data_IF_608060208211
#
_entry.id   IF_608060208211
#
_cell.length_a   1.000
_cell.length_b   1.000
_cell.length_c   1.000
_cell.angle_alpha   90.00
_cell.angle_beta   90.00
_cell.angle_gamma   90.00
#
_symmetry.space_group_name_H-M   'P 1'
#
loop_
_entity.id
_entity.type
_entity.pdbx_description
1 polymer ?
#
# COMPACT_ATOMS: atom_id res chain seq x y z
N UNK A 1 -17.87 -17.52 -2.57
CA UNK A 1 -17.26 -18.90 -1.99
C UNK A 1 -16.92 -19.55 -3.95
N UNK A 2 -16.12 -20.22 -4.18
CA UNK A 2 -15.76 -20.28 -5.37
C UNK A 2 -16.19 -21.49 -5.74
N UNK A 3 -17.65 -22.73 -5.09
CA UNK A 3 -17.64 -23.74 -5.52
C UNK A 3 -17.05 -24.60 -5.06
N UNK A 4 -15.84 -24.93 -4.69
CA UNK A 4 -14.84 -25.86 -4.39
C UNK A 4 -14.91 -25.79 -2.97
N UNK A 5 -15.61 -26.47 -2.04
CA UNK A 5 -15.84 -26.36 -0.63
C UNK A 5 -14.07 -26.70 -0.12
N UNK A 6 -13.27 -27.50 -0.65
CA UNK A 6 -12.02 -27.82 0.10
C UNK A 6 -11.16 -27.08 0.17
N UNK A 7 -11.06 -25.85 -1.30
CA UNK A 7 -10.11 -24.67 -1.32
C UNK A 7 -10.65 -23.81 -0.79
N UNK A 8 -11.96 -23.19 -0.66
CA UNK A 8 -12.39 -22.24 0.50
C UNK A 8 -12.54 -22.32 1.90
N UNK A 9 -12.29 -23.05 2.19
CA UNK A 9 -11.81 -24.11 3.90
C UNK A 9 -9.98 -23.37 3.88
N UNK A 10 -9.44 -23.97 2.72
CA UNK A 10 -8.02 -24.21 2.73
C UNK A 10 -7.58 -22.47 2.99
N UNK A 11 -8.20 -21.51 2.00
CA UNK A 11 -7.98 -20.34 2.25
C UNK A 11 -8.42 -19.81 3.33
N UNK A 12 -9.50 -20.02 3.87
CA UNK A 12 -9.98 -19.58 5.13
C UNK A 12 -8.97 -20.18 6.42
N UNK A 13 -8.49 -21.43 6.41
CA UNK A 13 -7.35 -21.75 7.49
C UNK A 13 -6.26 -20.63 7.43
N UNK A 14 -5.37 -20.39 6.12
CA UNK A 14 -4.64 -19.75 5.73
C UNK A 14 -4.68 -18.29 6.18
N UNK A 15 -6.03 -17.91 6.08
CA UNK A 15 -6.51 -15.88 6.61
C UNK A 15 -6.29 -16.24 8.31
N UNK A 16 -6.89 -17.34 8.58
CA UNK A 16 -6.86 -17.44 9.81
C UNK A 16 -5.36 -17.49 11.19
N UNK A 17 -4.28 -17.87 9.99
CA UNK A 17 -3.06 -17.89 10.84
C UNK A 17 -2.35 -17.01 10.65
N UNK A 18 -2.51 -15.41 9.95
CA UNK A 18 -1.98 -14.59 9.21
C UNK A 18 -0.76 -14.27 10.64
N UNK A 19 -1.38 -13.64 11.95
CA UNK A 19 -0.92 -13.34 12.94
C UNK A 19 -0.33 -14.95 14.18
N UNK A 20 -0.30 -16.20 13.48
CA UNK A 20 -0.59 -17.12 14.26
C UNK A 20 -1.43 -17.75 14.74
N UNK A 21 -2.10 -19.26 14.72
CA UNK A 21 -3.14 -19.79 15.82
C UNK A 21 -3.10 -20.89 16.23
N UNK A 22 -2.90 -21.32 17.03
CA UNK A 22 -3.59 -22.95 17.78
C UNK A 22 -4.56 -23.25 17.04
N UNK A 23 -4.82 -24.78 18.00
CA UNK A 23 -5.84 -25.37 16.99
C UNK A 23 -7.16 -24.70 17.24
N UNK A 24 -7.07 -24.25 18.60
CA UNK A 24 -8.58 -24.11 18.98
C UNK A 24 -9.13 -22.87 18.48
N UNK A 25 -8.03 -21.81 18.57
CA UNK A 25 -8.03 -20.03 18.07
C UNK A 25 -8.26 -20.57 16.14
N UNK A 26 -7.99 -21.43 15.90
CA UNK A 26 -8.24 -21.94 14.80
C UNK A 26 -10.12 -22.48 14.23
N UNK A 27 -10.43 -23.27 15.20
CA UNK A 27 -11.81 -23.98 15.31
C UNK A 27 -12.84 -22.56 15.28
N UNK A 28 -12.15 -21.76 16.03
CA UNK A 28 -13.14 -20.67 16.60
C UNK A 28 -13.04 -19.20 15.92
N UNK A 29 -12.34 -19.13 15.02
CA UNK A 29 -11.83 -17.95 14.11
C UNK A 29 -12.63 -18.34 12.43
N UNK A 30 -12.23 -19.71 12.60
CA UNK A 30 -12.78 -20.37 10.61
C UNK A 30 -14.62 -20.49 10.99
N UNK A 31 -14.72 -21.45 12.56
CA UNK A 31 -15.99 -21.60 12.71
C UNK A 31 -16.01 -23.51 11.96
N UNK A 32 -15.00 -24.06 11.25
CA UNK A 32 -14.98 -25.28 10.73
C UNK A 32 -14.79 -26.67 11.89
N UNK A 33 -15.26 -28.00 11.72
CA UNK A 33 -15.33 -29.15 12.57
C UNK A 33 -14.15 -28.86 13.18
N UNK A 34 -13.23 -29.17 13.84
CA UNK A 34 -12.05 -29.56 14.76
C UNK A 34 -10.98 -30.58 13.97
N UNK A 35 -11.89 -31.69 13.65
CA UNK A 35 -11.27 -32.81 12.26
C UNK A 35 -10.78 -31.80 11.24
N UNK A 36 -11.65 -31.34 10.64
CA UNK A 36 -11.19 -30.46 9.69
C UNK A 36 -10.30 -29.67 9.66
N UNK A 37 -10.43 -28.57 10.00
CA UNK A 37 -9.45 -27.54 10.87
C UNK A 37 -7.83 -28.06 10.66
N UNK A 38 -7.99 -29.09 11.95
CA UNK A 38 -6.39 -30.07 12.19
C UNK A 38 -5.85 -30.61 10.67
N UNK A 39 -6.47 -31.39 9.93
CA UNK A 39 -6.58 -31.74 8.81
C UNK A 39 -5.68 -30.83 7.79
N UNK A 40 -6.75 -29.38 7.44
CA UNK A 40 -6.57 -28.67 6.45
C UNK A 40 -5.23 -28.19 6.81
N UNK A 41 -4.99 -27.53 7.98
CA UNK A 41 -3.62 -27.27 8.39
C UNK A 41 -2.62 -27.83 8.50
N UNK A 42 -2.37 -29.14 8.61
CA UNK A 42 -1.66 -30.04 8.46
C UNK A 42 -1.36 -30.23 6.93
N UNK A 43 -2.01 -30.68 6.21
CA UNK A 43 -2.07 -30.59 4.69
C UNK A 43 -1.25 -29.11 4.05
N UNK A 44 -1.52 -28.07 4.41
CA UNK A 44 -0.79 -26.80 4.18
C UNK A 44 0.30 -26.73 5.08
N UNK A 45 0.55 -27.14 5.87
CA UNK A 45 1.58 -27.60 6.47
C UNK A 45 3.23 -28.35 5.79
N UNK A 46 2.59 -30.01 5.04
CA UNK A 46 3.46 -30.20 4.36
C UNK A 46 3.33 -29.59 3.09
N UNK A 47 2.70 -28.86 2.75
CA UNK A 47 3.00 -27.99 1.15
C UNK A 47 3.64 -26.90 1.88
N UNK A 48 4.15 -26.70 3.03
CA UNK A 48 5.45 -25.62 3.43
C UNK A 48 4.36 -24.24 3.19
N UNK A 49 2.82 -23.89 3.12
CA UNK A 49 2.11 -22.95 3.14
C UNK A 49 1.91 -22.34 4.54
N UNK A 50 1.85 -22.99 5.18
CA UNK A 50 2.39 -22.89 6.76
C UNK A 50 3.23 -23.81 7.20
N UNK A 51 3.40 -23.20 8.94
CA UNK A 51 5.12 -23.70 9.47
C UNK A 51 4.16 -23.69 10.90
N UNK A 52 4.69 -24.32 11.92
CA UNK A 52 4.99 -24.08 13.43
C UNK A 52 5.86 -23.11 13.89
N UNK A 53 5.65 -22.78 14.61
CA UNK A 53 6.65 -21.37 15.30
C UNK A 53 7.11 -22.34 17.13
N UNK A 54 7.65 -21.61 17.57
CA UNK A 54 8.02 -22.20 19.15
C UNK A 54 6.87 -22.53 19.95
N UNK A 55 6.01 -22.12 19.51
CA UNK A 55 4.55 -22.11 20.50
C UNK A 55 3.85 -23.37 20.11
N UNK A 56 4.61 -23.82 18.71
CA UNK A 56 3.51 -24.94 18.16
C UNK A 56 2.48 -24.10 17.49
N UNK A 57 2.11 -23.04 17.45
CA UNK A 57 1.26 -22.67 16.69
C UNK A 57 1.60 -22.32 14.93
N UNK A 58 0.40 -22.47 14.17
CA UNK A 58 0.68 -22.44 12.62
C UNK A 58 0.72 -20.81 12.33
N UNK A 59 1.62 -20.56 11.63
CA UNK A 59 1.76 -19.17 10.98
C UNK A 59 1.93 -19.35 9.28
N UNK A 60 2.18 -18.06 8.24
CA UNK A 60 1.90 -18.69 7.03
C UNK A 60 3.53 -19.00 6.81
N UNK A 61 3.64 -19.67 5.78
CA UNK A 61 4.89 -20.77 5.58
C UNK A 61 5.84 -19.90 4.48
N UNK A 62 6.69 -20.89 4.17
CA UNK A 62 7.55 -19.79 3.26
C UNK A 62 7.40 -19.89 1.80
N UNK A 63 6.26 -21.25 1.72
CA UNK A 63 5.62 -20.96 0.02
C UNK A 63 5.00 -20.54 -0.36
N UNK A 64 4.68 -19.41 0.51
CA UNK A 64 3.33 -18.60 0.17
C UNK A 64 4.21 -17.26 -0.22
N UNK A 65 5.60 -17.04 0.29
CA UNK A 65 6.92 -15.59 -0.02
C UNK A 65 7.10 -16.29 -1.71
N UNK A 66 7.57 -17.59 -1.87
CA UNK A 66 7.87 -18.32 -2.73
C UNK A 66 6.82 -17.80 -4.17
N UNK A 67 5.55 -18.13 -3.62
CA UNK A 67 4.52 -18.44 -4.79
C UNK A 67 3.73 -16.39 -5.32
N UNK A 68 4.04 -15.93 -3.73
CA UNK A 68 3.87 -14.55 -4.24
C UNK A 68 4.92 -13.70 -4.59
N UNK A 69 6.34 -14.15 -4.69
CA UNK A 69 7.56 -13.75 -5.72
C UNK A 69 7.74 -14.17 -7.11
N UNK A 70 6.32 -15.08 -7.55
CA UNK A 70 6.60 -15.81 -8.71
C UNK A 70 5.45 -15.03 -9.55
N UNK A 71 3.94 -14.68 -8.52
CA UNK A 71 3.03 -14.15 -9.74
C UNK A 71 3.31 -12.60 -9.74
N UNK A 72 2.89 -12.54 -11.34
CA UNK A 72 2.72 -10.99 -11.57
C UNK A 72 2.48 -10.38 -10.88
N UNK A 73 3.14 -8.94 -10.43
CA UNK A 73 2.51 -7.68 -9.46
C UNK A 73 1.39 -7.18 -10.57
N UNK A 74 0.56 -7.33 -10.21
CA UNK A 74 -0.71 -7.00 -10.72
C UNK A 74 -0.89 -5.33 -10.87
N UNK A 75 -0.68 -5.27 -9.33
CA UNK A 75 -0.68 -3.21 -9.46
C UNK A 75 0.37 -2.72 -9.98
N UNK A 76 1.55 -3.21 -10.29
CA UNK A 76 2.65 -2.72 -11.27
C UNK A 76 2.77 -2.70 -12.55
N UNK A 77 1.96 -3.71 -13.14
CA UNK A 77 1.43 -3.87 -14.45
C UNK A 77 0.47 -2.76 -14.78
N UNK A 78 -0.36 -2.97 -13.85
CA UNK A 78 -1.51 -1.68 -14.21
C UNK A 78 -1.15 -0.37 -13.91
N UNK A 79 -0.14 0.03 -12.92
CA UNK A 79 0.54 1.47 -12.74
C UNK A 79 0.86 1.81 -13.82
N UNK A 80 1.60 0.99 -14.80
CA UNK A 80 2.82 1.25 -15.54
C UNK A 80 2.42 2.41 -16.72
N UNK A 81 1.08 2.35 -17.36
CA UNK A 81 0.41 2.55 -18.85
C UNK A 81 -0.70 4.26 -17.59
N UNK A 82 -0.75 3.79 -16.57
CA UNK A 82 -1.78 5.41 -15.55
C UNK A 82 -1.00 6.03 -14.77
N UNK A 83 0.50 5.79 -14.77
CA UNK A 83 1.62 6.89 -14.43
C UNK A 83 1.88 7.63 -15.86
N UNK A 84 1.83 6.45 -16.73
CA UNK A 84 2.78 7.63 -17.90
C UNK A 84 1.30 8.97 -18.78
N UNK A 85 -0.11 8.33 -18.41
CA UNK A 85 -1.42 8.97 -18.53
C UNK A 85 -1.27 10.00 -17.69
N UNK A 86 -1.10 9.77 -16.34
CA UNK A 86 -0.84 11.05 -15.28
C UNK A 86 0.44 12.40 -15.83
N UNK A 87 1.35 11.68 -16.15
CA UNK A 87 2.17 12.52 -16.47
C UNK A 87 1.83 13.28 -17.56
N UNK A 88 1.34 12.90 -18.67
CA UNK A 88 1.24 13.58 -19.69
C UNK A 88 -0.05 14.48 -19.53
N UNK A 89 -1.12 14.46 -18.45
CA UNK A 89 -2.69 14.81 -18.21
C UNK A 89 -1.93 16.34 -17.45
N UNK A 90 -0.90 15.78 -16.76
CA UNK A 90 -0.60 17.00 -15.81
C UNK A 90 0.69 18.08 -16.00
N UNK A 91 1.23 17.24 -17.13
CA UNK A 91 3.27 17.56 -17.43
C UNK A 91 3.68 17.82 -16.69
N UNK A 92 3.53 16.48 -15.12
CA UNK A 92 4.55 16.50 -14.16
C UNK A 92 4.81 15.14 -14.00
N UNK A 93 6.34 14.86 -13.12
CA UNK A 93 6.28 13.40 -12.51
C UNK A 93 5.36 12.68 -12.33
N UNK A 94 5.35 11.62 -12.24
CA UNK A 94 4.42 10.39 -11.56
C UNK A 94 4.99 9.30 -11.31
N UNK A 95 4.64 8.98 -9.80
CA UNK A 95 5.18 8.12 -8.93
C UNK A 95 4.04 7.17 -8.36
N UNK A 96 4.53 5.87 -8.03
CA UNK A 96 3.70 4.73 -7.52
C UNK A 96 4.45 4.48 -6.17
N UNK A 97 4.37 4.51 -4.49
CA UNK A 97 4.78 4.27 -3.83
C UNK A 97 3.93 3.14 -2.65
N UNK A 98 4.76 2.24 -2.26
CA UNK A 98 4.43 1.49 -1.20
C UNK A 98 5.33 1.66 0.09
N UNK A 99 4.48 1.67 1.24
CA UNK A 99 5.02 1.63 2.63
C UNK A 99 5.89 0.13 2.81
N UNK A 100 7.02 0.70 3.75
CA UNK A 100 7.67 -0.09 4.02
C UNK A 100 8.54 0.32 5.73
N UNK A 101 7.41 -0.43 6.78
CA UNK A 101 7.80 0.42 7.84
C UNK A 101 7.84 1.95 7.88
N UNK A 102 9.16 2.39 8.47
CA UNK A 102 8.84 3.63 8.58
C UNK A 102 8.91 4.46 7.48
N UNK A 103 9.68 3.86 5.88
CA UNK A 103 10.02 4.19 4.81
C UNK A 103 8.95 4.08 3.76
N UNK A 104 8.95 4.88 2.79
CA UNK A 104 8.48 4.04 1.42
C UNK A 104 8.83 4.27 0.18
N UNK A 105 8.51 3.10 -0.63
CA UNK A 105 9.63 3.03 -1.51
C UNK A 105 9.25 3.17 -2.61
N UNK A 106 9.72 4.05 -3.86
CA UNK A 106 9.09 4.39 -5.19
C UNK A 106 9.30 3.06 -6.03
N UNK A 107 8.38 2.42 -6.54
CA UNK A 107 7.73 0.92 -6.92
C UNK A 107 7.76 1.30 -8.52
N UNK A 108 7.20 2.23 -9.09
CA UNK A 108 6.85 2.78 -10.24
C UNK A 108 7.15 3.98 -10.76
N UNK A 109 7.79 4.26 -11.84
CA UNK A 109 7.82 6.00 -11.97
C UNK A 109 7.31 5.99 -13.49
N UNK A 110 6.90 7.61 -14.14
CA UNK A 110 6.72 7.96 -15.21
C UNK A 110 7.11 9.35 -14.69
N UNK A 111 8.69 9.37 -15.66
CA UNK A 111 9.14 10.94 -15.47
C UNK A 111 8.75 11.92 -16.74
N UNK A 112 8.47 13.27 -16.47
CA UNK A 112 8.21 14.23 -17.21
C UNK A 112 9.60 14.01 -18.48
N UNK A 113 9.13 14.00 -19.07
CA UNK A 113 9.94 13.79 -20.46
C UNK A 113 10.66 14.86 -20.73
N UNK A 114 10.80 16.22 -20.23
CA UNK A 114 11.61 17.15 -20.58
C UNK A 114 11.28 18.66 -19.56
N UNK A 115 12.63 19.34 -19.35
CA UNK A 115 12.54 20.56 -18.90
C UNK A 115 12.92 20.03 -17.16
N UNK A 116 13.04 21.10 -16.13
CA UNK A 116 13.43 21.20 -14.49
C UNK A 116 11.92 19.91 -13.96
N UNK A 117 12.45 18.99 -13.66
CA UNK A 117 11.82 17.87 -12.95
C UNK A 117 11.90 17.29 -11.67
N UNK A 118 11.02 16.94 -10.87
CA UNK A 118 11.39 16.19 -9.82
C UNK A 118 11.68 14.59 -10.13
N UNK A 119 12.67 14.33 -9.74
CA UNK A 119 13.05 12.85 -10.49
C UNK A 119 13.22 11.71 -8.83
N UNK A 120 12.40 10.82 -8.67
CA UNK A 120 12.47 9.51 -8.06
C UNK A 120 12.40 8.59 -8.52
N UNK A 121 13.96 7.89 -8.77
CA UNK A 121 14.06 6.84 -9.29
C UNK A 121 13.14 5.65 -9.03
N UNK A 122 13.22 4.60 -9.44
CA UNK A 122 12.37 3.02 -9.14
C UNK A 122 13.44 2.65 -7.75
N UNK A 123 13.16 1.50 -7.01
CA UNK A 123 14.09 1.55 -6.02
C UNK A 123 14.39 2.84 -4.82
N UNK A 124 14.17 4.14 -5.34
CA UNK A 124 14.11 4.87 -4.06
C UNK A 124 13.38 4.88 -2.90
N UNK A 125 14.57 4.82 -1.66
CA UNK A 125 13.81 5.00 -0.59
C UNK A 125 13.51 6.39 0.04
N UNK A 126 12.41 6.33 0.83
CA UNK A 126 12.00 8.10 1.12
C UNK A 126 11.11 8.00 2.66
N UNK A 127 11.73 8.74 3.70
CA UNK A 127 11.21 8.87 5.22
C UNK A 127 9.24 8.96 4.83
N UNK A 128 9.06 8.33 5.83
CA UNK A 128 7.44 8.67 5.95
C UNK A 128 7.26 9.80 6.30
N UNK A 129 8.52 10.88 6.94
CA UNK A 129 8.26 12.03 7.81
C UNK A 129 7.65 13.62 6.29
N UNK A 130 8.17 13.16 5.40
CA UNK A 130 7.54 14.40 4.63
C UNK A 130 7.01 13.76 3.27
N UNK A 131 6.59 15.06 2.41
CA UNK A 131 5.39 14.65 1.73
C UNK A 131 4.27 14.05 1.31
N UNK A 132 3.68 14.39 0.01
CA UNK A 132 1.95 14.04 0.16
C UNK A 132 1.71 12.81 -0.27
N UNK A 133 2.68 11.65 -0.38
CA UNK A 133 2.75 10.04 0.03
C UNK A 133 2.46 9.58 1.01
N UNK A 134 3.70 10.30 2.24
CA UNK A 134 3.99 9.78 3.35
C UNK A 134 2.71 9.68 3.69
N UNK A 135 1.75 11.51 3.48
CA UNK A 135 0.60 11.61 4.24
C UNK A 135 -0.50 10.51 3.57
N UNK A 136 -0.62 10.64 2.64
CA UNK A 136 -1.60 9.19 2.49
C UNK A 136 -1.24 7.78 2.77
N UNK A 137 -0.02 7.36 3.02
CA UNK A 137 0.64 6.02 3.25
C UNK A 137 0.02 5.91 5.49
N UNK A 138 0.21 7.02 5.70
CA UNK A 138 -0.01 7.59 6.99
C UNK A 138 -1.79 7.80 7.87
N UNK A 139 -2.67 8.42 6.91
CA UNK A 139 -3.56 9.09 6.99
C UNK A 139 -4.48 8.09 7.64
N UNK A 140 -4.68 6.40 7.08
CA UNK A 140 -5.54 5.77 7.92
C UNK A 140 -4.83 4.62 8.46
N UNK A 141 -3.44 4.66 8.98
CA UNK A 141 -2.90 3.68 9.66
C UNK A 141 -3.41 4.03 11.35
N UNK A 142 -3.83 3.09 12.01
CA UNK A 142 -3.83 3.23 13.35
C UNK A 142 -2.78 4.05 14.27
N UNK A 143 -3.75 5.33 15.32
CA UNK A 143 -3.00 5.63 16.38
C UNK A 143 -1.67 5.40 16.26
N UNK A 144 -1.39 4.25 17.07
CA UNK A 144 -0.18 3.49 17.54
C UNK A 144 0.73 3.21 16.18
N UNK A 145 0.98 3.09 15.29
CA UNK A 145 1.62 3.53 14.16
C UNK A 145 2.10 4.59 13.55
N UNK A 146 0.98 5.52 13.95
CA UNK A 146 1.39 6.99 13.76
C UNK A 146 2.23 7.98 14.74
N UNK A 147 1.51 7.90 15.93
CA UNK A 147 1.87 8.84 17.38
C UNK A 147 3.54 8.83 17.18
N UNK A 148 3.80 7.44 17.14
CA UNK A 148 5.66 7.36 17.25
C UNK A 148 6.08 8.62 16.11
N UNK A 149 5.61 8.35 15.04
CA UNK A 149 6.17 8.92 13.69
C UNK A 149 6.33 10.84 13.52
N UNK A 150 4.84 11.05 14.02
CA UNK A 150 4.30 12.32 14.01
C UNK A 150 5.25 14.29 14.58
N UNK A 151 6.18 13.44 15.82
CA UNK A 151 7.14 14.74 16.51
C UNK A 151 8.18 14.81 15.18
N UNK A 152 8.66 13.47 14.13
CA UNK A 152 9.26 14.07 13.05
C UNK A 152 8.94 14.47 11.71
N UNK A 153 7.86 14.59 11.38
CA UNK A 153 6.80 14.47 10.26
C UNK A 153 7.30 16.12 10.34
N UNK A 154 6.54 16.70 8.97
CA UNK A 154 6.63 18.75 8.87
C UNK A 154 5.10 18.46 8.54
N UNK A 155 4.32 17.32 8.47
CA UNK A 155 2.86 17.33 8.71
C UNK A 155 2.56 16.93 10.08
N UNK A 156 1.44 17.23 10.47
CA UNK A 156 0.41 17.21 11.85
C UNK A 156 -0.83 16.41 11.35
N UNK A 157 -1.08 15.49 13.18
CA UNK A 157 -2.12 14.89 13.20
C UNK A 157 -3.37 15.20 12.41
N UNK A 158 -3.52 16.41 12.55
CA UNK A 158 -5.14 17.42 11.84
C UNK A 158 -4.36 17.23 10.26
N UNK A 159 -3.03 17.34 9.73
CA UNK A 159 -3.17 17.41 8.08
C UNK A 159 -3.97 15.84 7.81
N UNK A 160 -3.37 15.05 8.37
CA UNK A 160 -3.69 13.26 8.33
C UNK A 160 -5.26 13.92 8.49
N UNK A 161 -6.06 14.09 9.35
CA UNK A 161 -7.43 14.41 9.34
C UNK A 161 -8.10 15.01 8.18
N UNK A 162 -7.39 15.74 7.56
CA UNK A 162 -7.83 16.45 6.38
C UNK A 162 -7.82 16.10 5.62
N UNK A 163 -6.57 14.86 5.36
CA UNK A 163 -6.20 13.68 4.17
C UNK A 163 -7.69 13.26 4.21
N UNK A 164 -7.78 12.49 5.06
CA UNK A 164 -8.73 11.26 5.36
C UNK A 164 -10.25 11.96 4.67
N UNK A 165 -10.38 13.06 5.31
CA UNK A 165 -12.18 13.81 5.13
C UNK A 165 -11.85 14.25 3.24
N UNK A 166 -10.81 14.59 2.86
CA UNK A 166 -11.21 14.98 1.22
C UNK A 166 -10.77 13.90 0.41
N UNK A 167 -9.84 12.92 0.88
CA UNK A 167 -9.33 11.74 0.36
C UNK A 167 -8.04 11.63 -0.85
N UNK A 168 -7.01 12.91 -0.62
CA UNK A 168 -6.27 13.22 -1.43
C UNK A 168 -4.97 14.00 -0.21
N UNK A 169 -4.04 14.02 -0.55
CA UNK A 169 -3.07 14.95 0.23
C UNK A 169 -2.14 16.20 -0.66
N UNK A 170 -1.56 16.95 -0.22
CA UNK A 170 -0.08 18.21 -0.80
C UNK A 170 0.48 17.91 0.20
N UNK A 171 1.18 18.37 -0.58
CA UNK A 171 2.73 18.99 0.22
C UNK A 171 3.43 19.70 -0.76
N UNK A 172 3.84 20.80 0.12
CA UNK A 172 4.55 22.07 -0.91
C UNK A 172 5.98 22.79 0.05
N UNK A 173 7.11 22.34 -0.33
CA UNK A 173 8.59 22.33 0.30
C UNK A 173 8.60 21.70 1.83
N UNK A 174 8.03 20.12 1.75
CA UNK A 174 8.42 19.12 2.89
C UNK A 174 9.37 18.77 2.84
N UNK A 175 8.99 17.77 1.86
CA UNK A 175 10.58 16.80 1.34
C UNK A 175 11.91 17.70 0.46
N UNK A 176 12.13 18.58 0.06
CA UNK A 176 12.57 19.61 -0.48
C UNK A 176 12.39 20.90 -1.14
N UNK A 177 12.94 21.88 -1.01
CA UNK A 177 13.20 23.38 -1.30
C UNK A 177 12.40 23.12 -2.46
N UNK A 178 11.53 23.74 -2.76
CA UNK A 178 11.17 24.08 -4.90
C UNK A 178 10.50 22.47 -4.96
N UNK A 179 9.98 21.89 -4.23
CA UNK A 179 8.73 20.87 -4.54
C UNK A 179 7.81 20.82 -3.81
N UNK A 180 6.76 20.68 -5.02
CA UNK A 180 5.71 20.28 -4.50
C UNK A 180 5.21 19.01 -4.95
N UNK A 181 4.05 18.15 -4.68
CA UNK A 181 3.51 17.05 -4.73
C UNK A 181 1.76 17.19 -4.32
N UNK A 182 1.11 16.06 -5.11
CA UNK A 182 -0.08 15.67 -4.87
C UNK A 182 -0.14 14.02 -4.52
N UNK A 183 -0.59 13.98 -4.09
CA UNK A 183 -0.72 12.14 -4.18
C UNK A 183 -2.40 11.89 -3.58
N UNK A 184 -2.85 10.41 -3.87
CA UNK A 184 -4.37 9.87 -3.52
C UNK A 184 -3.74 8.15 -3.30
N UNK A 185 -4.67 7.54 -2.54
CA UNK A 185 -4.76 6.48 -1.99
C UNK A 185 -5.12 5.16 -2.77
N UNK A 186 -4.66 4.15 -2.94
CA UNK A 186 -4.85 2.65 -3.67
C UNK A 186 -5.09 1.98 -2.65
N UNK A 187 -6.53 1.61 -2.85
CA UNK A 187 -6.91 0.85 -1.73
C UNK A 187 -7.01 -0.45 -2.44
N UNK A 188 -7.19 -1.83 -1.45
CA UNK A 188 -7.09 -3.03 -1.82
C UNK A 188 -8.77 -2.72 -1.67
N UNK A 189 -9.33 -4.54 -1.98
CA UNK A 189 -10.58 -5.10 -1.93
C UNK A 189 -11.52 -4.70 -0.74
N UNK A 190 -10.79 -4.82 0.19
CA UNK A 190 -11.30 -3.88 2.17
C UNK A 190 -11.62 -2.95 2.22
N UNK A 191 -11.15 -2.16 0.98
CA UNK A 191 -10.43 -0.94 1.33
C UNK A 191 -9.30 -0.29 2.22
N UNK A 192 -8.65 -1.13 2.71
CA UNK A 192 -7.41 -0.83 3.26
C UNK A 192 -6.02 0.29 2.13
N UNK A 193 -5.74 1.00 2.88
CA UNK A 193 -4.52 1.78 1.75
C UNK A 193 -3.33 0.79 1.49
N UNK A 194 -2.69 0.37 0.45
CA UNK A 194 -1.87 -0.31 0.38
C UNK A 194 -0.83 0.26 -0.89
N UNK A 195 -1.20 1.38 -1.20
CA UNK A 195 -0.18 2.51 -2.29
C UNK A 195 -0.46 3.75 -2.71
N UNK A 196 0.68 4.38 -2.91
CA UNK A 196 -0.01 6.36 -3.19
C UNK A 196 0.33 6.07 -4.53
N UNK A 197 -0.20 6.68 -5.20
CA UNK A 197 -0.08 7.57 -6.16
C UNK A 197 0.33 8.99 -5.96
N UNK A 198 1.49 9.57 -6.70
CA UNK A 198 1.02 10.49 -6.59
C UNK A 198 1.88 11.31 -7.93
N UNK A 199 1.93 13.07 -7.87
CA UNK A 199 2.27 13.81 -9.14
C UNK A 199 3.62 14.28 -7.92
N UNK A 200 4.88 14.99 -8.20
CA UNK A 200 5.65 15.73 -7.79
C UNK A 200 6.56 16.29 -9.19
N UNK A 201 6.70 17.86 -9.12
CA UNK A 201 7.10 18.64 -9.71
C UNK A 201 7.50 20.07 -8.64
N UNK A 202 8.30 21.09 -9.94
CA UNK A 202 8.66 22.47 -9.22
C UNK A 202 7.53 23.04 -8.84
N UNK A 203 7.50 23.98 -7.59
CA UNK A 203 6.80 25.11 -7.03
C UNK A 203 6.32 25.50 -7.99
N UNK A 204 7.03 26.51 -8.83
CA UNK A 204 7.07 27.36 -9.96
C UNK A 204 5.76 27.09 -10.76
N UNK A 205 5.72 25.42 -11.36
CA UNK A 205 4.36 24.76 -12.25
C UNK A 205 3.79 24.71 -11.45
N UNK A 206 3.48 23.77 -10.52
CA UNK A 206 2.29 23.59 -9.41
C UNK A 206 1.80 23.90 -8.44
N UNK A 207 2.59 25.23 -8.23
CA UNK A 207 1.96 25.98 -7.62
C UNK A 207 1.84 26.14 -5.56
N UNK A 208 1.82 26.78 -5.22
CA UNK A 208 1.41 26.76 -3.48
C UNK A 208 0.54 25.78 -2.79
N UNK A 209 -0.68 25.50 -4.14
CA UNK A 209 -1.20 24.59 -3.81
C UNK A 209 -2.06 23.75 -4.88
N UNK A 210 -1.05 23.10 -4.71
CA UNK A 210 -1.15 21.78 -6.67
C UNK A 210 -2.52 21.17 -6.85
N UNK A 211 -3.13 20.73 -5.36
CA UNK A 211 -4.36 20.43 -5.01
C UNK A 211 -5.78 20.75 -5.93
N UNK A 212 -5.44 22.28 -5.89
CA UNK A 212 -6.85 23.13 -6.58
C UNK A 212 -6.26 22.60 -8.14
N UNK A 213 -6.14 22.11 -8.28
CA UNK A 213 -5.65 21.81 -9.70
C UNK A 213 -5.77 20.66 -10.39
N UNK A 214 -4.76 19.86 -9.75
CA UNK A 214 -4.59 18.53 -9.91
C UNK A 214 -4.89 17.43 -9.05
N UNK A 215 -5.50 17.95 -8.00
CA UNK A 215 -6.13 16.39 -6.83
C UNK A 215 -7.46 15.78 -7.62
N UNK A 216 -7.77 15.92 -8.79
CA UNK A 216 -9.31 15.21 -9.41
C UNK A 216 -8.36 13.98 -10.22
N UNK A 217 -7.27 14.38 -11.17
CA UNK A 217 -6.57 13.47 -11.93
C UNK A 217 -6.05 12.37 -11.11
N UNK A 218 -5.38 12.57 -9.62
CA UNK A 218 -4.63 11.90 -8.61
C UNK A 218 -5.44 10.90 -8.41
N UNK A 219 -6.69 11.45 -8.09
CA UNK A 219 -7.24 10.20 -7.32
C UNK A 219 -8.36 9.39 -8.05
N UNK A 220 -8.64 10.03 -9.53
CA UNK A 220 -9.36 9.01 -10.43
C UNK A 220 -7.90 8.15 -10.54
N UNK A 221 -6.53 8.29 -10.87
CA UNK A 221 -5.99 7.05 -11.41
C UNK A 221 -5.91 6.08 -9.90
N UNK A 222 -5.58 7.01 -8.80
CA UNK A 222 -5.71 5.86 -7.36
C UNK A 222 -7.04 5.05 -7.49
N UNK A 223 -7.81 5.95 -8.10
CA UNK A 223 -9.57 5.05 -8.09
C UNK A 223 -9.19 3.44 -8.93
N UNK A 224 -8.76 4.09 -10.14
CA UNK A 224 -8.57 2.76 -11.31
C UNK A 224 -7.57 1.65 -10.62
N UNK A 225 -6.56 1.80 -10.00
CA UNK A 225 -5.54 1.43 -9.50
C UNK A 225 -6.26 0.37 -8.46
N UNK A 226 -7.40 1.01 -7.48
CA UNK A 226 -7.85 0.37 -6.29
C UNK A 226 -8.71 -0.83 -6.74
N UNK A 227 -9.08 -1.83 -5.83
CA UNK A 227 -9.71 -3.51 -5.74
C UNK A 227 -8.97 -4.45 -6.86
N UNK A 228 -7.66 -4.35 -7.67
CA UNK A 228 -7.05 -5.06 -8.20
C UNK A 228 -6.99 -6.27 -6.93
#
# INVERSE_FOLDING_TARGET
MSGVGVLDKAVVILAACVDGASLAELVERTKLPRATAHRLAQALEIHRMLVRDTQGRWRPGPRLGELANAAPDVLLTAAEPLLAALRDATGESAQLYLRRADERICVAAAERASGLRDTVPVGSVLPMTAGSAAQILLAWEPPEAVMPLLPRCKFTGRTLAEVRRRGWAQSVAEREAGVASVSAPIRDRTGRVIAAISISGPIERLGRRPGDRHAMAVVRAGQRLSGL
#
